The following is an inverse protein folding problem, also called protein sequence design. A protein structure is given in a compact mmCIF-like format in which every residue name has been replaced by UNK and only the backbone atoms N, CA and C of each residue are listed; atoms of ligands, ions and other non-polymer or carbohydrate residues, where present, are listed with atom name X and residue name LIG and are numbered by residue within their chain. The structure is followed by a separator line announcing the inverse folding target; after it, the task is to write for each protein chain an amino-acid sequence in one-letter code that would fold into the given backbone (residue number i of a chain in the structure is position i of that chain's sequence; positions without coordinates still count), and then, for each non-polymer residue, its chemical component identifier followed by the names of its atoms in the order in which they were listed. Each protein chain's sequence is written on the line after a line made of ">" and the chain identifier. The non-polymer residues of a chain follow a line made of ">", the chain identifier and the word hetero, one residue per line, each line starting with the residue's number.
data_IF_763231308807
#
_entry.id   IF_763231308807
#
_cell.length_a   1.000
_cell.length_b   1.000
_cell.length_c   1.000
_cell.angle_alpha   90.00
_cell.angle_beta   90.00
_cell.angle_gamma   90.00
#
_symmetry.space_group_name_H-M   'P 1'
#
loop_
_entity.id
_entity.type
_entity.pdbx_description
1 polymer ?
#
# COMPACT_ATOMS: atom_id res chain seq x y z
N UNK A 1 0.67 15.98 10.51
CA UNK A 1 0.49 15.45 9.06
C UNK A 1 1.74 15.98 8.27
N UNK A 2 2.18 17.11 8.33
CA UNK A 2 3.31 17.92 7.44
C UNK A 2 5.23 16.20 7.84
N UNK A 3 5.06 16.36 8.84
CA UNK A 3 6.47 15.31 9.03
C UNK A 3 6.34 14.11 8.44
N UNK A 4 5.08 13.44 8.56
CA UNK A 4 4.68 12.45 8.84
C UNK A 4 4.78 12.36 7.03
N UNK A 5 4.02 12.92 6.53
CA UNK A 5 4.47 13.00 4.34
C UNK A 5 5.97 12.96 4.04
N UNK A 6 6.55 13.72 4.41
CA UNK A 6 7.71 13.86 4.52
C UNK A 6 8.79 12.02 4.93
N UNK A 7 8.16 11.59 6.05
CA UNK A 7 8.96 10.16 6.51
C UNK A 7 8.27 9.66 5.23
N UNK A 8 6.62 9.44 5.00
CA UNK A 8 6.21 8.41 3.86
C UNK A 8 7.01 8.81 2.77
N UNK A 9 7.87 9.97 2.01
CA UNK A 9 8.87 10.01 0.84
C UNK A 9 10.25 9.27 0.99
N UNK A 10 10.33 8.87 2.25
CA UNK A 10 11.69 8.56 2.22
C UNK A 10 11.82 7.45 2.00
N UNK A 11 10.35 6.42 2.93
CA UNK A 11 10.08 4.86 2.71
C UNK A 11 10.37 4.72 0.94
N UNK A 12 9.40 6.01 0.59
CA UNK A 12 9.06 5.87 -1.33
C UNK A 12 10.02 5.70 -1.93
N UNK A 13 11.45 6.45 -1.60
CA UNK A 13 12.39 6.96 -2.09
C UNK A 13 13.80 5.84 -2.22
N UNK A 14 13.55 5.23 -0.39
CA UNK A 14 14.85 4.38 -0.15
C UNK A 14 14.14 2.85 -1.01
N UNK A 15 13.17 2.63 -0.56
CA UNK A 15 12.23 0.90 -1.49
C UNK A 15 12.19 1.28 -2.81
N UNK A 16 12.29 2.31 -3.62
CA UNK A 16 12.27 2.66 -4.90
C UNK A 16 10.75 2.16 -5.23
N UNK A 17 9.52 2.43 -4.39
CA UNK A 17 8.61 1.53 -4.72
C UNK A 17 7.56 2.66 -4.60
N UNK A 18 6.67 3.16 -5.18
CA UNK A 18 5.54 4.10 -5.56
C UNK A 18 4.32 3.80 -4.63
N UNK A 19 3.81 4.11 -3.98
CA UNK A 19 2.31 4.30 -3.22
C UNK A 19 1.55 5.46 -4.13
N UNK A 20 0.71 5.41 -4.60
CA UNK A 20 -0.56 6.54 -4.35
C UNK A 20 -0.63 6.95 -2.82
N UNK A 21 -1.16 8.38 -2.36
CA UNK A 21 -1.36 9.17 -1.78
C UNK A 21 -2.26 10.08 -2.08
N UNK A 22 -3.18 9.84 -1.11
CA UNK A 22 -4.50 11.14 -1.09
C UNK A 22 -4.86 11.33 0.39
N UNK A 23 -4.67 12.76 0.39
CA UNK A 23 -4.64 13.63 1.25
C UNK A 23 -6.09 14.50 1.29
N UNK A 24 -6.87 13.95 2.38
CA UNK A 24 -7.31 14.48 3.09
C UNK A 24 -7.23 15.50 3.86
N UNK A 25 -8.00 17.25 3.86
CA UNK A 25 -7.58 17.73 4.74
C UNK A 25 -8.98 18.00 6.08
N UNK A 26 -9.99 17.67 6.10
CA UNK A 26 -11.16 17.54 7.13
C UNK A 26 -11.41 16.26 7.30
N UNK A 27 -11.47 15.49 8.34
CA UNK A 27 -10.14 15.59 9.16
C UNK A 27 -9.07 15.46 8.48
N UNK A 28 -8.07 15.81 9.07
CA UNK A 28 -6.58 15.49 8.52
C UNK A 28 -6.63 13.69 8.47
N UNK A 29 -6.06 13.38 7.09
CA UNK A 29 -5.90 12.09 7.01
C UNK A 29 -5.05 11.93 5.63
N UNK A 30 -4.67 11.01 5.31
CA UNK A 30 -3.94 10.24 4.42
C UNK A 30 -3.82 8.64 4.60
N UNK A 31 -4.52 8.45 2.85
CA UNK A 31 -4.59 7.21 2.74
C UNK A 31 -3.65 6.42 1.57
N UNK A 32 -2.87 5.43 1.81
CA UNK A 32 -1.80 5.07 1.06
C UNK A 32 -2.14 3.93 0.32
N UNK A 33 -1.69 4.01 -1.18
CA UNK A 33 -2.56 2.86 -1.54
C UNK A 33 -0.99 2.18 -2.38
N UNK A 34 -0.58 1.19 -2.39
CA UNK A 34 0.40 0.38 -2.57
C UNK A 34 -0.06 -1.29 -3.47
N UNK A 35 0.96 -1.40 -5.00
CA UNK A 35 1.43 -2.45 -5.20
C UNK A 35 1.91 -2.43 -6.14
N UNK A 36 2.33 -3.95 -6.56
CA UNK A 36 3.84 -4.21 -7.63
C UNK A 36 2.86 -3.93 -8.99
N UNK A 37 3.42 -3.13 -9.79
CA UNK A 37 2.58 -2.80 -11.22
C UNK A 37 3.48 -4.31 -12.29
N UNK A 38 4.54 -4.91 -11.72
CA UNK A 38 5.34 -6.14 -12.36
C UNK A 38 5.19 -7.19 -11.41
N UNK A 39 4.07 -7.40 -11.01
CA UNK A 39 3.95 -8.54 -10.15
C UNK A 39 4.04 -9.62 -11.16
N UNK A 40 4.54 -10.98 -10.62
CA UNK A 40 4.51 -12.07 -10.72
C UNK A 40 3.07 -13.10 -10.55
N UNK A 41 2.00 -13.74 -11.36
CA UNK A 41 1.68 -14.54 -10.84
C UNK A 41 1.75 -15.95 -10.73
N UNK A 42 1.30 -17.12 -10.14
CA UNK A 42 1.82 -18.30 -10.37
C UNK A 42 1.38 -18.77 -11.49
N UNK A 43 2.43 -19.91 -12.07
CA UNK A 43 2.21 -20.17 -13.34
C UNK A 43 1.43 -21.39 -13.07
N UNK A 44 0.24 -21.43 -14.22
CA UNK A 44 -0.89 -22.08 -14.23
C UNK A 44 -0.23 -23.51 -15.01
N UNK A 45 0.65 -24.01 -15.92
CA UNK A 45 1.41 -24.69 -16.11
C UNK A 45 2.33 -24.96 -16.44
N UNK A 46 3.58 -26.23 -16.28
CA UNK A 46 5.29 -26.49 -16.33
C UNK A 46 5.33 -25.15 -17.43
N UNK A 47 6.58 -24.97 -17.73
CA UNK A 47 7.31 -23.81 -18.41
C UNK A 47 6.22 -22.74 -18.75
N UNK A 48 5.48 -22.21 -18.34
CA UNK A 48 5.21 -20.58 -18.59
C UNK A 48 5.86 -19.95 -18.61
N UNK A 49 6.45 -19.15 -19.95
CA UNK A 49 7.00 -17.70 -19.59
C UNK A 49 6.23 -16.85 -18.76
N UNK A 50 7.73 -16.07 -18.46
CA UNK A 50 8.19 -15.56 -16.76
C UNK A 50 7.28 -14.13 -17.95
N UNK A 51 7.35 -13.61 -19.11
CA UNK A 51 6.93 -12.50 -19.86
C UNK A 51 5.04 -12.61 -19.48
N UNK A 52 4.91 -13.77 -19.96
CA UNK A 52 3.17 -13.80 -19.71
C UNK A 52 2.17 -14.00 -18.38
N UNK A 53 3.40 -14.28 -17.52
CA UNK A 53 2.74 -13.87 -16.15
C UNK A 53 2.77 -12.50 -15.24
N UNK A 54 3.37 -11.68 -16.14
CA UNK A 54 3.61 -10.17 -15.22
C UNK A 54 2.55 -9.06 -15.39
N UNK A 55 1.82 -9.39 -14.28
CA UNK A 55 0.74 -8.68 -14.34
C UNK A 55 0.41 -7.83 -12.72
N UNK A 56 -0.17 -6.60 -12.35
CA UNK A 56 0.06 -6.12 -11.07
C UNK A 56 -0.64 -6.65 -10.02
N UNK A 57 0.02 -6.49 -8.41
CA UNK A 57 -0.49 -7.36 -8.10
C UNK A 57 0.39 -6.91 -6.60
N UNK A 58 0.15 -7.76 -5.51
CA UNK A 58 0.69 -7.77 -4.11
C UNK A 58 1.34 -8.51 -3.65
N UNK A 59 2.58 -7.84 -4.00
CA UNK A 59 4.05 -8.77 -3.25
C UNK A 59 4.52 -8.38 -2.48
N UNK A 60 5.59 -9.10 -1.95
CA UNK A 60 6.51 -9.09 -0.78
C UNK A 60 6.93 -7.65 -0.18
N UNK A 61 6.93 -7.07 -1.30
CA UNK A 61 7.58 -5.76 -1.39
C UNK A 61 6.64 -4.54 -1.08
N UNK A 62 5.24 -5.34 -1.29
CA UNK A 62 4.20 -3.71 -0.98
C UNK A 62 3.84 -4.22 0.62
N UNK A 63 3.89 -5.63 1.41
CA UNK A 63 3.70 -5.76 2.65
C UNK A 63 5.21 -5.11 3.42
N UNK A 64 6.58 -5.40 2.76
CA UNK A 64 7.57 -4.43 3.36
C UNK A 64 6.90 -2.99 3.57
N UNK A 65 6.72 -2.40 2.40
CA UNK A 65 5.92 -1.10 1.92
C UNK A 65 5.53 -0.60 3.77
N UNK A 66 4.27 -1.49 3.63
CA UNK A 66 3.66 -1.23 4.71
C UNK A 66 3.84 -1.04 6.03
N UNK A 67 4.49 -2.31 6.55
CA UNK A 67 5.61 -2.17 7.62
C UNK A 67 6.61 -0.90 7.93
N UNK A 68 6.81 -0.77 6.85
CA UNK A 68 7.98 0.48 7.50
C UNK A 68 7.45 1.78 7.33
N UNK A 69 6.35 2.00 6.56
CA UNK A 69 4.80 3.09 6.74
C UNK A 69 4.91 2.99 8.55
N UNK A 70 3.95 2.01 8.95
CA UNK A 70 3.77 1.64 10.30
C UNK A 70 4.44 2.01 11.79
N UNK A 71 6.43 1.67 11.05
CA UNK A 71 6.90 2.07 11.72
C UNK A 71 7.33 3.50 12.15
N UNK A 72 7.41 4.13 11.21
CA UNK A 72 7.46 5.20 11.08
C UNK A 72 6.57 6.81 11.69
N UNK A 73 4.87 5.97 11.23
CA UNK A 73 3.74 6.24 11.87
C UNK A 73 3.25 6.16 13.25
N UNK A 74 4.35 4.98 13.82
CA UNK A 74 4.32 4.84 15.51
C UNK A 74 4.45 6.09 15.93
N UNK A 75 5.64 6.74 15.38
CA UNK A 75 6.61 8.30 16.38
C UNK A 75 5.31 9.14 16.64
N UNK A 76 4.29 9.10 15.67
CA UNK A 76 2.96 10.13 15.68
C UNK A 76 1.86 9.81 16.50
N UNK A 77 1.68 8.62 16.26
CA UNK A 77 0.50 7.86 17.27
C UNK A 77 0.55 7.83 18.97
N UNK A 78 1.84 8.09 19.26
CA UNK A 78 1.50 8.50 20.93
C UNK A 78 1.92 9.85 20.92
N UNK A 79 2.06 10.58 20.03
CA UNK A 79 2.46 12.05 20.77
C UNK A 79 1.40 12.75 21.41
N UNK A 80 -0.36 12.29 20.19
CA UNK A 80 -1.42 13.66 20.64
C UNK A 80 -2.25 13.15 21.63
N UNK A 81 -1.73 11.79 22.54
CA UNK A 81 -2.81 11.59 23.73
C UNK A 81 -4.47 10.86 23.25
N UNK A 82 -4.50 11.24 21.87
CA UNK A 82 -5.74 10.49 21.40
C UNK A 82 -4.94 9.45 20.63
N UNK A 83 -5.70 8.18 20.40
CA UNK A 83 -5.50 6.72 20.00
C UNK A 83 -5.00 7.34 18.44
N UNK A 84 -4.81 7.71 17.92
CA UNK A 84 -4.61 8.03 16.52
C UNK A 84 -3.42 6.93 16.00
N UNK A 85 -4.80 5.38 15.84
CA UNK A 85 -4.03 4.19 15.53
C UNK A 85 -3.94 4.23 13.67
N UNK A 86 -2.99 3.91 12.98
CA UNK A 86 -3.18 3.49 11.91
C UNK A 86 -4.82 2.73 11.80
N UNK A 87 -5.75 3.10 11.12
CA UNK A 87 -6.84 2.27 10.74
C UNK A 87 -6.44 1.44 9.42
N UNK A 88 -5.89 0.75 9.68
CA UNK A 88 -6.32 -0.95 9.00
C UNK A 88 -7.90 -0.65 8.97
N UNK A 89 -8.04 -0.35 7.42
CA UNK A 89 -9.39 -0.36 6.97
C UNK A 89 -9.71 -2.04 7.15
N UNK A 90 -10.20 -2.67 7.76
CA UNK A 90 -10.93 -3.81 8.30
C UNK A 90 -12.45 -3.86 8.14
N UNK A 91 -12.90 -2.56 7.50
CA UNK A 91 -14.24 -2.36 7.02
C UNK A 91 -13.96 -3.13 5.54
N UNK A 92 -13.51 -2.95 4.89
CA UNK A 92 -13.32 -3.96 3.50
C UNK A 92 -13.05 -5.56 4.03
N UNK A 93 -15.05 -6.11 3.75
CA UNK A 93 -14.82 -7.17 3.75
C UNK A 93 -13.74 -8.05 2.68
N UNK A 94 -13.71 -9.44 3.15
CA UNK A 94 -12.63 -10.34 2.70
C UNK A 94 -13.33 -10.54 0.79
N UNK A 95 -15.11 -9.82 0.61
CA UNK A 95 -15.21 -9.99 -0.82
C UNK A 95 -15.28 -8.45 -1.61
N UNK A 96 -14.57 -7.91 -0.51
CA UNK A 96 -13.95 -6.61 -0.64
C UNK A 96 -12.62 -6.50 -1.05
N UNK A 97 -11.62 -7.28 -0.80
CA UNK A 97 -10.35 -6.77 -1.12
C UNK A 97 -10.25 -7.48 -2.94
N UNK A 98 -9.40 -6.70 -3.81
CA UNK A 98 -9.22 -6.84 -5.00
C UNK A 98 -8.36 -8.48 -5.10
N UNK A 99 -8.86 -9.28 -5.55
CA UNK A 99 -9.02 -11.04 -6.18
C UNK A 99 -8.50 -10.81 -7.49
N UNK A 100 -8.28 -9.68 -8.45
CA UNK A 100 -7.31 -10.02 -10.06
C UNK A 100 -6.91 -8.40 -9.93
N UNK A 101 -5.64 -8.51 -11.30
CA UNK A 101 -4.87 -7.50 -11.33
C UNK A 101 -5.60 -5.84 -11.60
N UNK A 102 -7.33 -6.36 -12.39
CA UNK A 102 -7.99 -4.94 -12.78
C UNK A 102 -8.77 -5.23 -11.85
N UNK A 103 -9.22 -5.43 -10.48
CA UNK A 103 -9.37 -5.29 -9.41
C UNK A 103 -8.93 -4.19 -8.60
N UNK A 104 -7.52 -4.22 -8.09
CA UNK A 104 -6.15 -3.49 -7.74
C UNK A 104 -5.95 -2.04 -8.32
N UNK A 105 -5.67 -2.35 -9.95
CA UNK A 105 -5.76 -1.46 -10.59
C UNK A 105 -6.80 -0.21 -10.73
N UNK A 106 -8.29 -0.74 -10.79
CA UNK A 106 -9.65 0.00 -10.60
C UNK A 106 -9.23 0.34 -9.07
N UNK A 107 -8.57 0.14 -7.72
CA UNK A 107 -8.84 1.02 -6.76
C UNK A 107 -7.44 2.07 -6.45
N UNK A 108 -6.37 2.18 -7.22
CA UNK A 108 -5.24 2.75 -7.23
C UNK A 108 -6.06 4.41 -6.99
N UNK A 109 -6.83 4.30 -7.81
CA UNK A 109 -6.95 6.10 -7.41
C UNK A 109 -8.85 5.80 -6.71
N UNK A 110 -9.08 5.39 -6.25
CA UNK A 110 -10.61 5.26 -6.13
C UNK A 110 -10.79 5.97 -4.63
#
# INVERSE_FOLDING_TARGET
>A
MKAFLEDLKEVTDSENHHAVQDVASSPPSVTIRVHTHSGLRPASIPDEPRKGRVQPGITLRDIRFAYLIEDRFAKYAVADGQSERSRVSSGALEEEQPNSAEALERRRHA
#
